data_IF_364120408686
#
_entry.id   IF_364120408686
#
_cell.length_a   1.000
_cell.length_b   1.000
_cell.length_c   1.000
_cell.angle_alpha   90.00
_cell.angle_beta   90.00
_cell.angle_gamma   90.00
#
_symmetry.space_group_name_H-M   'P 1'
#
loop_
_entity.id
_entity.type
_entity.pdbx_description
1 polymer ?
#
# COMPACT_ATOMS: atom_id res chain seq x y z
N UNK A 1 18.75 -10.91 13.75
CA UNK A 1 17.68 -10.60 12.85
C UNK A 1 17.55 -11.62 12.51
N UNK A 2 16.02 -11.36 12.79
CA UNK A 2 14.77 -11.98 11.94
C UNK A 2 14.23 -12.22 10.84
N UNK A 3 14.73 -13.93 10.41
CA UNK A 3 14.73 -14.67 8.94
C UNK A 3 13.56 -14.28 8.30
N UNK A 4 12.71 -13.74 8.92
CA UNK A 4 11.27 -12.82 8.00
C UNK A 4 11.87 -11.49 7.41
N UNK A 5 12.72 -10.83 7.44
CA UNK A 5 13.68 -10.00 6.87
C UNK A 5 14.10 -10.36 5.55
N UNK A 6 14.99 -11.41 5.99
CA UNK A 6 15.96 -11.84 4.89
C UNK A 6 15.04 -12.96 3.81
N UNK A 7 13.91 -13.37 3.93
CA UNK A 7 13.18 -14.08 3.19
C UNK A 7 12.06 -12.59 2.87
N UNK A 8 12.15 -12.09 3.30
CA UNK A 8 10.96 -10.64 2.68
C UNK A 8 11.80 -9.94 1.58
N UNK A 9 13.40 -9.92 1.74
CA UNK A 9 14.07 -9.42 0.92
C UNK A 9 14.08 -10.05 -0.44
N UNK A 10 14.17 -11.61 0.29
CA UNK A 10 14.50 -12.94 -0.97
C UNK A 10 13.45 -12.73 -2.23
N UNK A 11 12.17 -12.59 -1.44
CA UNK A 11 10.93 -12.51 -2.43
C UNK A 11 10.77 -11.55 -3.15
N UNK A 12 10.98 -10.40 -2.80
CA UNK A 12 11.09 -9.07 -3.87
C UNK A 12 12.09 -9.21 -5.15
N UNK A 13 13.20 -10.40 -4.58
CA UNK A 13 14.62 -10.09 -5.76
C UNK A 13 13.77 -11.73 -6.34
N UNK A 14 13.09 -12.41 -6.02
CA UNK A 14 13.09 -13.94 -7.01
C UNK A 14 11.54 -12.92 -7.52
N UNK A 15 10.66 -11.82 -7.00
CA UNK A 15 9.66 -11.42 -8.03
C UNK A 15 9.94 -11.07 -8.57
N UNK A 16 11.00 -10.00 -8.55
CA UNK A 16 11.51 -8.69 -9.72
C UNK A 16 12.37 -9.63 -10.85
N UNK A 17 12.70 -10.93 -10.47
CA UNK A 17 13.97 -11.76 -11.26
C UNK A 17 12.70 -12.42 -12.31
N UNK A 18 11.49 -12.96 -11.56
CA UNK A 18 10.41 -13.37 -12.14
C UNK A 18 9.81 -12.51 -13.15
N UNK A 19 9.48 -11.56 -13.34
CA UNK A 19 8.70 -10.58 -13.74
C UNK A 19 9.62 -9.75 -14.92
N UNK A 20 10.58 -10.01 -14.76
CA UNK A 20 11.53 -9.71 -15.78
C UNK A 20 12.02 -10.53 -16.87
N UNK A 21 12.06 -11.62 -16.90
CA UNK A 21 12.40 -12.60 -17.46
C UNK A 21 10.79 -13.40 -18.04
N UNK A 22 9.68 -13.62 -17.19
CA UNK A 22 8.35 -13.95 -18.12
C UNK A 22 7.55 -12.73 -17.84
N UNK A 23 7.57 -12.24 -17.06
CA UNK A 23 5.45 -11.97 -16.59
C UNK A 23 5.48 -10.39 -17.50
N UNK A 24 6.78 -9.49 -17.89
CA UNK A 24 6.34 -8.69 -18.58
C UNK A 24 5.83 -8.32 -19.91
N UNK A 25 5.86 -9.34 -20.78
CA UNK A 25 5.33 -9.78 -21.54
C UNK A 25 3.88 -10.08 -21.15
N UNK A 26 3.34 -10.40 -20.53
CA UNK A 26 2.23 -11.01 -20.34
C UNK A 26 1.32 -9.71 -19.41
N UNK A 27 2.01 -9.57 -18.75
CA UNK A 27 1.70 -7.94 -17.66
C UNK A 27 0.85 -6.46 -18.71
N UNK A 28 1.71 -6.66 -19.48
CA UNK A 28 1.98 -5.29 -20.79
C UNK A 28 0.23 -5.31 -21.35
N UNK A 29 -0.26 -6.64 -21.39
CA UNK A 29 -1.18 -7.27 -22.08
C UNK A 29 -2.61 -7.09 -21.24
N UNK A 30 -2.31 -7.24 -20.03
CA UNK A 30 -3.89 -7.22 -18.96
C UNK A 30 -3.52 -6.17 -17.90
N UNK A 31 -3.54 -4.80 -18.65
CA UNK A 31 -3.41 -3.56 -18.08
C UNK A 31 -4.80 -3.52 -16.56
N UNK A 32 -5.52 -4.10 -16.47
CA UNK A 32 -6.55 -4.23 -15.57
C UNK A 32 -5.85 -5.06 -14.28
N UNK A 33 -6.11 -6.26 -14.59
CA UNK A 33 -5.77 -7.10 -14.21
C UNK A 33 -3.95 -6.98 -13.26
N UNK A 34 -2.78 -6.29 -13.48
CA UNK A 34 -1.79 -6.24 -13.19
C UNK A 34 -1.80 -5.66 -12.07
N UNK A 35 -2.77 -4.35 -11.73
CA UNK A 35 -2.83 -3.57 -10.48
C UNK A 35 -2.93 -4.53 -9.23
N UNK A 36 -4.38 -5.55 -9.60
CA UNK A 36 -4.34 -6.43 -8.58
C UNK A 36 -3.75 -7.63 -8.04
N UNK A 37 -2.99 -7.89 -9.03
CA UNK A 37 -1.66 -8.36 -8.80
C UNK A 37 -0.64 -8.17 -8.24
N UNK A 38 -0.17 -7.04 -8.65
CA UNK A 38 1.01 -6.29 -7.86
C UNK A 38 0.22 -6.13 -6.36
N UNK A 39 -1.24 -5.21 -6.21
CA UNK A 39 -1.66 -5.42 -4.97
C UNK A 39 -1.41 -6.75 -4.02
N UNK A 40 -1.72 -7.50 -4.58
CA UNK A 40 -2.16 -8.91 -3.88
C UNK A 40 -0.82 -9.44 -3.21
N UNK A 41 0.38 -9.34 -4.31
CA UNK A 41 1.78 -9.47 -3.75
C UNK A 41 2.38 -8.47 -2.75
N UNK A 42 2.29 -7.57 -2.90
CA UNK A 42 2.53 -6.58 -1.90
C UNK A 42 1.86 -6.71 -0.27
N UNK A 43 0.31 -6.92 -0.49
CA UNK A 43 -0.10 -7.64 0.77
C UNK A 43 0.16 -8.95 1.58
N UNK A 44 0.63 -9.83 0.56
CA UNK A 44 1.51 -11.04 1.00
C UNK A 44 2.75 -10.28 1.59
N UNK A 45 3.64 -9.76 0.68
CA UNK A 45 5.09 -8.90 1.46
C UNK A 45 4.59 -8.57 2.69
N UNK A 46 3.76 -7.46 2.97
CA UNK A 46 3.76 -6.99 3.97
C UNK A 46 3.39 -8.11 5.34
N UNK A 47 2.54 -9.14 4.94
CA UNK A 47 2.16 -10.24 5.77
C UNK A 47 3.26 -11.04 6.43
N UNK A 48 4.50 -11.09 5.62
CA UNK A 48 5.82 -11.71 5.66
C UNK A 48 6.36 -11.18 6.58
N UNK A 49 6.55 -9.65 6.10
CA UNK A 49 7.45 -8.59 7.19
C UNK A 49 6.85 -8.24 8.43
N UNK A 50 5.14 -8.04 8.92
CA UNK A 50 5.33 -8.14 9.63
C UNK A 50 5.19 -9.04 11.06
N UNK A 51 4.95 -10.52 10.20
CA UNK A 51 4.98 -11.32 11.18
C UNK A 51 6.02 -11.70 11.66
N UNK A 52 6.04 -12.07 13.31
CA UNK A 52 7.19 -12.43 14.03
C UNK A 52 7.70 -13.89 14.08
N UNK A 53 6.72 -14.73 13.41
CA UNK A 53 7.20 -16.22 12.43
C UNK A 53 6.86 -17.01 11.70
N UNK A 54 7.53 -17.67 10.86
CA UNK A 54 6.99 -17.84 9.28
C UNK A 54 5.74 -18.63 9.47
N UNK A 55 5.51 -19.57 10.55
CA UNK A 55 4.52 -20.59 11.04
C UNK A 55 3.32 -19.56 11.18
N UNK A 56 3.65 -17.96 11.97
CA UNK A 56 2.63 -16.95 11.74
C UNK A 56 2.52 -16.35 9.97
N UNK A 57 3.37 -16.16 9.71
CA UNK A 57 3.27 -15.56 8.54
C UNK A 57 2.09 -16.88 7.32
N UNK A 58 2.53 -18.16 7.56
CA UNK A 58 2.16 -18.64 6.23
C UNK A 58 0.44 -19.59 7.21
N UNK A 59 0.10 -18.89 8.82
CA UNK A 59 -1.09 -18.97 8.46
C UNK A 59 -2.26 -17.72 8.63
N UNK A 60 -1.85 -16.60 8.20
CA UNK A 60 -2.49 -15.41 7.84
C UNK A 60 -2.65 -15.61 6.51
N UNK A 61 -1.72 -16.33 5.89
CA UNK A 61 -1.69 -16.05 4.34
C UNK A 61 -2.75 -17.16 4.37
N UNK A 62 -2.95 -18.25 4.87
CA UNK A 62 -3.66 -19.43 4.43
C UNK A 62 -5.21 -19.43 5.02
N UNK A 63 -5.52 -17.94 6.26
CA UNK A 63 -6.61 -17.44 6.28
C UNK A 63 -7.01 -16.49 5.23
N UNK A 64 -6.31 -15.72 4.83
CA UNK A 64 -6.31 -14.84 3.48
C UNK A 64 -7.04 -14.95 2.34
N UNK A 65 -6.44 -17.00 1.98
CA UNK A 65 -7.30 -17.28 0.95
C UNK A 65 -8.48 -18.72 1.48
N UNK A 66 -9.14 -18.49 2.67
CA UNK A 66 -10.25 -19.13 3.02
C UNK A 66 -9.85 -20.79 3.33
N UNK A 67 -8.39 -20.75 3.13
CA UNK A 67 -8.40 -22.32 3.52
C UNK A 67 -8.50 -22.97 5.04
N UNK A 68 -8.78 -21.84 6.23
CA UNK A 68 -9.15 -22.24 7.63
C UNK A 68 -10.42 -22.46 8.16
N UNK A 69 -11.86 -21.73 6.80
CA UNK A 69 -13.28 -21.45 7.01
C UNK A 69 -13.44 -20.56 8.11
N UNK A 70 -12.50 -19.21 8.12
CA UNK A 70 -13.34 -18.42 8.79
C UNK A 70 -14.15 -17.76 8.31
N UNK A 71 -15.32 -16.91 8.95
CA UNK A 71 -16.18 -16.38 8.65
C UNK A 71 -15.55 -14.76 7.72
N UNK A 72 -16.33 -14.53 6.35
CA UNK A 72 -15.98 -13.43 5.49
C UNK A 72 -15.97 -12.02 6.36
N UNK A 73 -17.19 -11.92 7.15
CA UNK A 73 -16.66 -10.46 7.95
C UNK A 73 -16.98 -11.04 9.09
N UNK A 74 -16.31 -10.39 10.61
CA UNK A 74 -16.55 -10.66 11.81
C UNK A 74 -16.89 -8.89 12.36
N UNK A 75 -17.75 -8.79 13.36
CA UNK A 75 -17.38 -7.62 13.92
C UNK A 75 -16.63 -6.55 14.14
N UNK A 76 -15.33 -6.96 14.77
CA UNK A 76 -13.65 -6.86 14.73
C UNK A 76 -13.56 -5.68 13.15
N UNK A 77 -13.89 -6.56 12.06
CA UNK A 77 -13.19 -6.38 10.70
C UNK A 77 -14.28 -5.34 10.22
N UNK A 78 -15.44 -5.88 10.38
CA UNK A 78 -16.63 -4.04 9.78
C UNK A 78 -15.95 -3.05 10.85
N UNK A 79 -15.37 -2.97 11.79
CA UNK A 79 -15.09 -1.87 12.51
C UNK A 79 -13.65 -1.32 12.86
N UNK A 80 -12.94 -2.29 12.33
CA UNK A 80 -11.56 -1.86 11.77
C UNK A 80 -11.84 -1.35 10.59
N UNK A 81 -12.29 -1.59 9.20
CA UNK A 81 -12.69 -1.06 7.85
C UNK A 81 -13.25 0.14 8.02
N UNK A 82 -13.73 0.11 9.07
CA UNK A 82 -15.00 1.70 9.09
C UNK A 82 -14.22 2.65 9.88
N UNK A 83 -13.50 2.11 10.51
CA UNK A 83 -11.80 3.08 11.63
C UNK A 83 -11.23 3.32 10.21
N UNK A 84 -10.53 2.76 9.78
CA UNK A 84 -9.61 3.27 8.91
C UNK A 84 -10.12 3.89 7.07
N UNK A 85 -11.94 3.72 6.97
CA UNK A 85 -12.54 3.77 5.64
C UNK A 85 -11.58 4.92 4.87
N UNK A 86 -11.48 6.08 5.49
CA UNK A 86 -11.26 7.10 5.13
C UNK A 86 -9.68 7.56 4.65
N UNK A 87 -8.65 6.72 5.29
CA UNK A 87 -6.97 6.10 4.93
C UNK A 87 -7.04 5.02 4.22
N UNK A 88 -8.02 4.31 3.90
CA UNK A 88 -8.30 3.20 2.58
C UNK A 88 -8.62 3.54 1.36
N UNK A 89 -9.66 4.78 1.45
CA UNK A 89 -10.17 5.68 0.05
C UNK A 89 -9.40 6.43 -0.30
N UNK A 90 -8.62 7.17 0.55
CA UNK A 90 -7.42 8.41 0.08
C UNK A 90 -6.62 7.29 -0.67
N UNK A 91 -5.78 6.19 -0.14
CA UNK A 91 -5.01 5.42 -0.50
C UNK A 91 -5.56 4.89 -1.80
N UNK A 92 -6.58 4.18 -2.15
CA UNK A 92 -6.80 3.97 -3.11
C UNK A 92 -7.08 4.94 -4.19
N UNK A 93 -7.49 6.21 -4.14
CA UNK A 93 -7.85 7.16 -5.01
C UNK A 93 -6.05 7.53 -5.74
N UNK A 94 -5.26 7.62 -4.33
CA UNK A 94 -3.91 8.18 -4.79
C UNK A 94 -3.10 7.11 -4.95
N UNK A 95 -3.71 6.01 -5.35
CA UNK A 95 -2.87 4.71 -6.23
C UNK A 95 -3.28 4.74 -7.45
N UNK A 96 -3.98 5.61 -7.95
CA UNK A 96 -4.62 5.47 -9.19
C UNK A 96 -4.13 6.80 -10.02
N UNK A 97 -3.90 6.93 -11.46
CA UNK A 97 -3.77 7.81 -12.13
C UNK A 97 -4.53 9.32 -11.85
N UNK A 98 -5.23 9.23 -11.01
CA UNK A 98 -6.74 9.99 -11.48
C UNK A 98 -6.55 11.38 -11.00
N UNK A 99 -6.23 11.56 -9.54
CA UNK A 99 -5.48 12.64 -9.26
C UNK A 99 -4.40 13.62 -9.81
N UNK A 100 -3.79 13.32 -10.57
CA UNK A 100 -2.65 13.30 -11.71
C UNK A 100 -2.99 13.76 -13.08
N UNK A 101 -3.95 13.34 -13.42
CA UNK A 101 -5.12 13.20 -14.88
C UNK A 101 -5.90 14.83 -14.62
N UNK A 102 -6.45 14.88 -13.38
CA UNK A 102 -7.47 16.14 -12.89
C UNK A 102 -6.61 17.61 -12.82
N UNK A 103 -5.29 17.42 -12.01
CA UNK A 103 -5.07 18.48 -11.46
C UNK A 103 -3.82 18.67 -13.11
N UNK A 104 -3.53 17.94 -14.16
CA UNK A 104 -2.98 18.08 -15.99
C UNK A 104 -4.23 18.96 -16.36
N UNK A 105 -5.53 18.31 -16.06
CA UNK A 105 -6.78 19.11 -16.67
C UNK A 105 -7.27 20.38 -16.42
N UNK A 106 -6.92 20.51 -15.47
CA UNK A 106 -6.83 21.79 -14.42
C UNK A 106 -6.32 23.03 -15.02
N UNK A 107 -4.78 22.48 -14.93
CA UNK A 107 -3.70 23.52 -15.83
C UNK A 107 -3.88 23.63 -17.35
N UNK A 108 -4.75 22.97 -17.67
CA UNK A 108 -5.02 23.58 -19.25
C UNK A 108 -5.73 25.10 -19.50
N UNK A 109 -5.94 25.42 -18.35
CA UNK A 109 -6.91 26.70 -18.13
C UNK A 109 -6.15 27.43 -17.20
N UNK A 110 -6.10 28.46 -17.95
CA UNK A 110 -4.73 29.71 -17.08
C UNK A 110 -5.16 29.95 -16.03
N UNK A 111 -6.09 30.08 -15.79
CA UNK A 111 -7.30 30.28 -14.20
C UNK A 111 -6.60 29.00 -13.45
N UNK A 112 -6.58 27.98 -13.92
CA UNK A 112 -6.84 26.66 -13.36
C UNK A 112 -5.02 26.41 -13.01
N UNK A 113 -4.41 26.58 -14.32
CA UNK A 113 -2.30 26.89 -13.94
C UNK A 113 -1.91 27.45 -12.36
N UNK A 114 -2.34 28.95 -12.73
CA UNK A 114 -2.41 29.50 -11.41
C UNK A 114 -2.73 29.17 -9.93
N UNK A 115 -4.22 28.85 -9.91
CA UNK A 115 -4.88 27.71 -8.71
C UNK A 115 -3.51 26.74 -8.43
N UNK A 116 -3.49 25.82 -9.04
CA UNK A 116 -2.24 24.45 -9.24
C UNK A 116 -1.06 25.19 -8.37
N UNK A 117 -0.30 25.76 -9.15
CA UNK A 117 1.06 26.69 -8.91
C UNK A 117 0.85 27.21 -7.22
N UNK A 118 -0.24 27.47 -6.87
CA UNK A 118 -0.62 28.31 -5.45
C UNK A 118 -1.01 27.00 -4.67
N UNK A 119 -1.85 26.19 -4.74
CA UNK A 119 -2.10 25.81 -3.88
C UNK A 119 -1.36 23.80 -3.24
N UNK A 120 -0.45 23.94 -4.64
CA UNK A 120 0.90 22.67 -4.52
C UNK A 120 1.41 23.11 -3.12
N UNK A 121 2.32 24.25 -3.20
CA UNK A 121 3.00 24.29 -2.10
C UNK A 121 2.22 24.05 -0.99
N UNK A 122 1.07 24.78 -0.40
CA UNK A 122 0.11 24.66 0.83
C UNK A 122 -0.16 23.62 1.02
N UNK A 123 -0.56 22.76 -0.31
CA UNK A 123 -1.01 21.27 0.00
C UNK A 123 0.24 20.52 0.49
N UNK A 124 1.34 20.35 0.01
CA UNK A 124 2.78 20.01 0.45
C UNK A 124 3.11 19.90 2.00
N UNK A 125 2.90 21.78 2.56
CA UNK A 125 3.38 21.98 3.75
C UNK A 125 2.20 21.37 4.76
N UNK A 126 0.97 21.46 4.21
CA UNK A 126 -0.11 20.63 4.99
C UNK A 126 -0.15 19.49 5.22
N UNK A 127 -0.05 18.53 4.25
CA UNK A 127 0.66 16.83 4.30
C UNK A 127 1.69 17.10 5.43
N UNK A 128 2.90 17.73 5.04
CA UNK A 128 4.24 17.44 6.39
C UNK A 128 4.00 17.27 7.52
N UNK A 129 3.02 18.99 7.72
CA UNK A 129 2.45 18.90 9.23
C UNK A 129 1.89 17.71 9.83
N UNK A 130 0.73 17.44 8.95
CA UNK A 130 0.27 16.00 9.22
C UNK A 130 0.90 15.29 9.40
N UNK A 131 1.29 14.67 8.83
CA UNK A 131 2.53 13.47 8.57
C UNK A 131 3.69 13.68 9.93
N UNK A 132 4.01 14.99 10.52
CA UNK A 132 4.80 15.27 11.77
C UNK A 132 4.06 15.01 12.93
N UNK A 133 2.52 15.55 12.29
CA UNK A 133 2.18 15.12 14.03
C UNK A 133 1.57 14.22 14.05
N UNK A 134 1.31 13.30 12.85
CA UNK A 134 1.00 11.89 13.44
C UNK A 134 2.65 11.15 14.01
N UNK A 135 3.61 11.38 13.45
CA UNK A 135 5.36 10.85 14.28
C UNK A 135 5.52 11.62 15.53
N UNK A 136 5.18 12.51 15.70
CA UNK A 136 5.28 13.22 17.22
C UNK A 136 4.46 12.59 18.22
N UNK A 137 2.96 12.20 17.97
CA UNK A 137 1.86 11.43 18.71
C UNK A 137 2.34 10.33 19.05
N UNK A 138 3.40 9.33 18.60
CA UNK A 138 4.21 8.48 18.67
C UNK A 138 3.01 6.78 18.49
N UNK A 139 2.23 7.47 18.27
CA UNK A 139 0.88 6.51 18.19
C UNK A 139 1.61 5.42 17.16
N UNK A 140 2.32 5.79 16.09
CA UNK A 140 2.97 5.03 15.36
C UNK A 140 4.28 4.62 15.46
N UNK A 141 4.60 3.93 15.58
CA UNK A 141 6.38 3.28 15.64
C UNK A 141 7.35 3.52 14.59
N UNK A 142 7.64 4.68 14.27
CA UNK A 142 8.70 4.73 13.15
C UNK A 142 9.63 3.40 12.99
N UNK A 143 10.09 3.04 13.54
CA UNK A 143 11.10 1.86 13.36
C UNK A 143 10.43 0.71 13.51
N UNK A 144 9.74 0.23 12.32
CA UNK A 144 9.39 -0.88 11.80
C UNK A 144 10.69 -1.96 11.80
N UNK A 145 11.59 -1.73 11.99
CA UNK A 145 12.90 -2.19 11.11
C UNK A 145 13.82 -2.62 12.94
N UNK A 146 13.36 -2.14 14.42
CA UNK A 146 13.33 -1.89 15.35
C UNK A 146 12.62 -3.01 16.50
N UNK A 147 12.03 -4.17 15.91
CA UNK A 147 11.51 -4.74 16.34
C UNK A 147 12.32 -6.09 16.75
N UNK A 148 13.29 -6.23 17.74
CA UNK A 148 14.08 -7.02 18.29
C UNK A 148 13.60 -7.31 19.77
#
# INVERSE_FOLDING_TARGET
>A
AAWNFIIWGLYFAILLMLEKLFLLKITEKLKGINHIYVLLLVIISFVIFDSLTMNRATNVIGEMFFMKGLPLTTQESVYLLRSYAVIIITGIIGATPIPKKLVLKLREIKAGAIVTDVAEPFLLVSLLAVVTAFLVDGSFNPFLYFRF
#
